data_IF_133245956146
#
_entry.id   IF_133245956146
#
_cell.length_a   1.000
_cell.length_b   1.000
_cell.length_c   1.000
_cell.angle_alpha   90.00
_cell.angle_beta   90.00
_cell.angle_gamma   90.00
#
_symmetry.space_group_name_H-M   'P 1'
#
loop_
_entity.id
_entity.type
_entity.pdbx_description
1 polymer ?
#
# COMPACT_ATOMS: atom_id res chain seq x y z
N UNK A 1 19.38 11.33 -22.14
CA UNK A 1 18.87 10.40 -21.25
C UNK A 1 17.71 10.34 -20.45
N UNK A 2 16.96 9.42 -20.49
CA UNK A 2 15.31 10.06 -19.19
C UNK A 2 16.07 9.29 -18.03
N UNK A 3 15.99 10.55 -16.86
CA UNK A 3 16.16 10.63 -15.89
C UNK A 3 15.37 9.33 -15.35
N UNK A 4 15.85 7.91 -14.95
CA UNK A 4 15.44 7.02 -14.41
C UNK A 4 15.53 7.11 -12.64
N UNK A 5 14.03 6.84 -12.18
CA UNK A 5 13.77 6.60 -10.78
C UNK A 5 14.66 5.83 -10.06
N UNK A 6 15.49 6.28 -8.91
CA UNK A 6 17.04 5.64 -8.27
C UNK A 6 16.23 5.69 -6.64
N UNK A 7 16.49 4.17 -6.69
CA UNK A 7 16.39 3.93 -4.83
C UNK A 7 17.14 3.23 -4.39
N UNK A 8 18.01 3.21 -5.18
CA UNK A 8 19.67 2.52 -4.03
C UNK A 8 19.86 3.66 -2.80
N UNK A 9 20.25 2.38 -2.14
CA UNK A 9 20.40 2.76 -0.25
C UNK A 9 19.01 3.27 0.19
N UNK A 10 17.69 2.69 -0.72
CA UNK A 10 16.68 2.98 0.29
C UNK A 10 16.12 1.82 1.07
N UNK A 11 15.64 1.46 2.14
CA UNK A 11 15.13 0.63 2.40
C UNK A 11 13.24 0.60 2.27
N UNK A 12 12.72 -0.32 1.61
CA UNK A 12 11.02 0.07 1.51
C UNK A 12 10.45 -1.27 2.15
N UNK A 13 9.79 -0.90 3.23
CA UNK A 13 8.91 -1.88 3.44
C UNK A 13 7.56 -2.33 2.85
N UNK A 14 6.71 -3.20 2.56
CA UNK A 14 5.87 -3.32 1.58
C UNK A 14 4.90 -4.32 2.64
N UNK A 15 3.47 -4.07 3.46
CA UNK A 15 2.62 -5.08 4.15
C UNK A 15 1.97 -5.48 2.59
N UNK A 16 1.29 -6.21 3.74
CA UNK A 16 0.65 -7.42 2.26
C UNK A 16 1.01 -7.64 1.06
N UNK A 17 2.63 -8.12 1.10
CA UNK A 17 3.38 -8.22 0.48
C UNK A 17 3.25 -9.51 -0.36
N UNK A 18 2.13 -10.58 0.21
CA UNK A 18 2.02 -11.94 -0.35
C UNK A 18 1.36 -11.96 -1.90
N UNK A 19 1.06 -11.57 -2.09
CA UNK A 19 0.16 -11.45 -3.50
C UNK A 19 -0.69 -10.55 -4.16
N UNK A 20 -0.94 -10.02 -4.96
CA UNK A 20 -1.68 -8.96 -5.87
C UNK A 20 -0.56 -7.89 -5.38
N UNK A 21 -1.31 -6.54 -5.39
CA UNK A 21 -0.49 -5.57 -5.48
C UNK A 21 0.79 -5.11 -4.42
N UNK A 22 0.48 -5.76 -3.27
CA UNK A 22 1.52 -5.53 -2.28
C UNK A 22 3.14 -6.46 -3.34
N UNK A 23 2.31 -7.87 -3.50
CA UNK A 23 3.86 -8.60 -4.09
C UNK A 23 4.89 -7.53 -5.82
N UNK A 24 3.41 -7.00 -6.67
CA UNK A 24 3.66 -6.17 -8.00
C UNK A 24 4.48 -5.06 -6.80
N UNK A 25 4.34 -4.08 -5.70
CA UNK A 25 5.07 -3.29 -5.99
C UNK A 25 6.69 -3.52 -5.18
N UNK A 26 6.43 -4.64 -4.28
CA UNK A 26 7.51 -4.97 -4.13
C UNK A 26 8.76 -5.36 -5.16
N UNK A 27 8.40 -5.92 -6.27
CA UNK A 27 9.19 -6.12 -7.24
C UNK A 27 9.64 -4.85 -7.87
N UNK A 28 8.81 -3.88 -8.13
CA UNK A 28 8.71 -2.53 -8.97
C UNK A 28 9.86 -1.91 -7.69
N UNK A 29 10.00 -1.70 -6.87
CA UNK A 29 10.76 -1.13 -5.81
C UNK A 29 11.99 -1.66 -5.74
N UNK A 30 12.22 -2.80 -5.98
CA UNK A 30 13.43 -3.95 -5.75
C UNK A 30 14.22 -3.56 -7.08
N UNK A 31 13.47 -3.59 -7.91
CA UNK A 31 13.98 -3.27 -9.23
C UNK A 31 14.23 -1.67 -9.58
N UNK A 32 13.33 -1.37 -9.14
CA UNK A 32 14.47 0.60 -8.81
C UNK A 32 15.67 0.41 -8.00
N UNK A 33 16.25 -0.14 -7.10
CA UNK A 33 17.39 -0.34 -6.33
C UNK A 33 16.82 -0.44 -5.07
N UNK A 34 15.77 -0.49 -4.60
CA UNK A 34 15.57 -0.61 -3.24
C UNK A 34 15.53 -1.93 -2.35
N UNK A 35 16.04 -2.23 -1.36
CA UNK A 35 16.05 -3.27 -0.22
C UNK A 35 14.67 -3.34 -0.01
N UNK A 36 14.05 -4.52 -0.13
CA UNK A 36 12.54 -4.55 -0.33
C UNK A 36 12.35 -5.42 1.42
N UNK A 37 11.72 -4.68 2.15
CA UNK A 37 11.06 -5.43 3.40
C UNK A 37 9.74 -6.40 3.44
N UNK A 38 9.56 -7.68 2.91
CA UNK A 38 8.17 -8.24 2.67
C UNK A 38 7.49 -8.91 3.88
N UNK A 39 6.27 -8.44 4.25
CA UNK A 39 5.38 -8.25 5.53
C UNK A 39 4.31 -8.82 5.25
N UNK A 40 4.12 -10.04 5.77
CA UNK A 40 2.45 -10.43 6.18
C UNK A 40 2.47 -11.30 6.73
N UNK A 41 1.23 -12.59 7.00
CA UNK A 41 1.37 -13.01 8.20
C UNK A 41 1.53 -14.90 7.13
N UNK A 42 1.44 -14.43 5.49
CA UNK A 42 1.77 -16.12 4.86
C UNK A 42 3.30 -15.74 4.63
N UNK A 43 4.17 -16.01 5.21
CA UNK A 43 5.33 -15.77 5.40
C UNK A 43 6.01 -16.73 4.32
N UNK A 44 5.80 -18.13 4.11
CA UNK A 44 5.87 -19.02 2.92
C UNK A 44 5.74 -18.35 1.21
N UNK A 45 4.86 -17.89 1.09
CA UNK A 45 4.64 -16.86 -0.22
C UNK A 45 5.64 -15.98 0.04
N UNK A 46 5.85 -15.44 0.89
CA UNK A 46 7.35 -13.96 0.92
C UNK A 46 8.61 -14.45 1.01
N UNK A 47 8.94 -15.95 1.24
CA UNK A 47 10.27 -16.65 1.10
C UNK A 47 10.67 -16.97 -0.53
N UNK A 48 9.08 -16.91 -1.19
CA UNK A 48 9.05 -17.49 -2.65
C UNK A 48 9.39 -16.28 -3.57
N UNK A 49 8.73 -15.14 -3.12
CA UNK A 49 8.92 -13.61 -3.81
C UNK A 49 10.47 -13.37 -3.21
N UNK A 50 11.13 -13.35 -2.34
CA UNK A 50 12.41 -13.14 -1.99
C UNK A 50 12.92 -13.65 -3.02
N UNK A 51 13.14 -15.43 -2.96
CA UNK A 51 13.85 -15.90 -4.50
C UNK A 51 13.69 -15.23 -5.16
N UNK A 52 12.39 -14.70 -6.09
CA UNK A 52 12.28 -13.85 -7.34
C UNK A 52 12.96 -12.80 -7.34
N UNK A 53 12.95 -11.89 -6.33
CA UNK A 53 13.55 -10.61 -6.06
C UNK A 53 15.02 -10.89 -6.26
N UNK A 54 15.76 -12.05 -5.14
CA UNK A 54 17.36 -12.55 -5.20
C UNK A 54 17.60 -12.85 -6.55
N UNK A 55 17.42 -13.74 -7.62
CA UNK A 55 17.47 -14.18 -8.82
C UNK A 55 17.41 -13.10 -9.73
N UNK A 56 16.70 -12.10 -9.40
CA UNK A 56 16.98 -10.71 -10.44
C UNK A 56 17.65 -9.64 -10.31
N UNK A 57 18.27 -10.03 -9.17
CA UNK A 57 19.63 -9.46 -8.14
C UNK A 57 19.42 -8.05 -7.70
N UNK A 58 17.99 -8.57 -6.77
CA UNK A 58 17.21 -7.36 -5.93
C UNK A 58 17.95 -7.89 -4.21
N UNK A 59 17.77 -6.80 -3.43
CA UNK A 59 17.31 -7.73 -2.52
C UNK A 59 16.25 -7.53 -1.51
N UNK A 60 16.10 -8.90 -0.47
CA UNK A 60 14.61 -8.36 0.28
C UNK A 60 14.76 -9.15 1.60
N UNK A 61 14.24 -9.04 2.19
CA UNK A 61 14.21 -9.98 3.80
C UNK A 61 12.36 -9.71 4.46
N UNK A 62 12.26 -10.90 4.52
CA UNK A 62 10.69 -11.10 4.70
C UNK A 62 10.53 -11.68 6.49
N UNK A 63 9.46 -10.58 6.95
CA UNK A 63 9.18 -10.19 7.87
C UNK A 63 7.37 -10.72 8.36
N UNK A 64 7.41 -11.48 9.35
CA UNK A 64 5.48 -11.81 9.70
C UNK A 64 5.27 -10.91 10.68
N UNK A 65 4.32 -10.65 9.72
CA UNK A 65 2.99 -8.98 10.57
C UNK A 65 1.89 -9.57 10.06
N UNK A 66 0.71 -9.50 11.21
CA UNK A 66 -0.34 -9.62 11.29
C UNK A 66 -0.52 -7.85 11.68
N UNK A 67 -1.10 -7.36 10.58
CA UNK A 67 -1.57 -5.74 11.08
C UNK A 67 -2.80 -5.78 11.70
N UNK A 68 -4.07 -6.52 12.22
CA UNK A 68 -4.49 -6.24 13.57
C UNK A 68 -4.07 -6.50 14.76
N UNK A 69 -2.81 -7.52 14.92
CA UNK A 69 -2.26 -7.12 16.24
C UNK A 69 -0.98 -5.83 16.55
N UNK A 70 -1.07 -5.20 17.41
CA UNK A 70 -0.74 -4.51 17.64
C UNK A 70 1.15 -4.45 18.46
N UNK A 71 1.38 -5.71 18.66
CA UNK A 71 2.67 -6.25 19.25
C UNK A 71 3.18 -7.12 18.13
N UNK A 72 2.08 -7.55 17.51
CA UNK A 72 2.84 -7.92 15.48
C UNK A 72 3.70 -7.00 14.87
N UNK A 73 2.65 -6.20 14.94
CA UNK A 73 3.43 -4.11 14.88
C UNK A 73 4.62 -4.00 15.04
N UNK A 74 5.06 -4.04 15.98
CA UNK A 74 5.79 -3.27 16.91
C UNK A 74 7.03 -4.06 16.64
N UNK A 75 6.70 -5.79 16.93
CA UNK A 75 7.67 -6.28 16.70
C UNK A 75 8.39 -6.70 15.57
N UNK A 76 7.45 -6.41 14.09
CA UNK A 76 7.60 -6.40 13.02
C UNK A 76 8.77 -5.52 12.31
N UNK A 77 8.22 -3.90 12.35
CA UNK A 77 8.53 -3.30 12.32
C UNK A 77 10.04 -3.12 13.04
N UNK A 78 10.38 -3.41 14.10
CA UNK A 78 11.66 -3.33 15.02
C UNK A 78 12.56 -4.33 14.03
N UNK A 79 12.28 -5.81 14.00
CA UNK A 79 12.94 -6.81 12.85
C UNK A 79 13.26 -6.47 12.11
N UNK A 80 12.31 -5.79 10.94
CA UNK A 80 12.59 -4.99 9.46
C UNK A 80 14.28 -4.32 9.74
N UNK A 81 14.05 -3.05 10.69
CA UNK A 81 15.00 -2.23 10.88
C UNK A 81 16.76 -3.30 10.98
N UNK A 82 16.56 -4.15 12.60
CA UNK A 82 17.48 -4.96 12.37
C UNK A 82 17.84 -5.59 11.04
N UNK A 83 17.21 -6.38 9.91
CA UNK A 83 17.43 -7.28 9.16
C UNK A 83 17.81 -6.18 8.27
N UNK A 84 17.23 -5.34 7.74
CA UNK A 84 17.27 -4.49 6.64
C UNK A 84 18.01 -3.16 6.43
N UNK A 85 18.19 -2.72 7.37
CA UNK A 85 18.90 -1.11 8.22
C UNK A 85 17.54 -0.11 8.19
N UNK A 86 17.37 1.15 8.24
CA UNK A 86 16.37 2.17 8.72
C UNK A 86 15.14 2.07 7.30
N UNK A 87 13.97 2.13 8.02
CA UNK A 87 12.71 1.97 6.67
C UNK A 87 12.75 3.59 6.23
N UNK A 88 12.98 3.71 5.32
CA UNK A 88 13.05 4.99 4.02
C UNK A 88 11.64 5.39 3.52
N UNK A 89 11.02 3.97 3.32
CA UNK A 89 9.83 3.89 2.46
C UNK A 89 8.84 2.93 2.99
N UNK A 90 7.54 3.65 3.38
CA UNK A 90 6.75 2.31 3.94
C UNK A 90 5.41 2.61 2.88
N UNK A 91 5.26 1.47 2.14
CA UNK A 91 4.05 1.08 1.81
C UNK A 91 2.72 0.06 2.20
N UNK A 92 2.00 0.85 2.97
CA UNK A 92 0.63 0.14 3.63
C UNK A 92 -0.51 -0.13 2.84
N UNK A 93 0.17 -1.18 2.33
CA UNK A 93 -1.10 -1.93 1.28
C UNK A 93 -1.92 -3.01 2.04
N UNK A 94 -1.73 -4.01 3.21
CA UNK A 94 -2.53 -4.93 3.64
C UNK A 94 -3.94 -4.27 3.34
N UNK A 95 -5.00 -5.05 3.28
CA UNK A 95 -6.35 -4.69 3.20
C UNK A 95 -7.30 -6.12 2.65
N UNK A 96 -8.41 -6.30 3.38
CA UNK A 96 -9.82 -6.65 3.22
C UNK A 96 -10.57 -6.57 2.63
N UNK A 97 -11.82 -7.16 2.46
CA UNK A 97 -12.93 -6.60 1.58
C UNK A 97 -14.27 -7.77 1.95
N UNK A 98 -15.04 -7.32 2.24
CA UNK A 98 -16.46 -7.93 2.50
C UNK A 98 -17.87 -7.33 1.37
N UNK A 99 -18.45 -8.31 0.58
CA UNK A 99 -19.25 -8.13 -0.11
C UNK A 99 -20.87 -8.21 0.40
N UNK A 100 -21.44 -7.52 0.49
CA UNK A 100 -22.73 -7.16 1.25
C UNK A 100 -23.49 -6.38 1.31
N UNK A 101 -24.62 -6.66 1.77
CA UNK A 101 -25.70 -5.31 1.99
C UNK A 101 -25.16 -4.49 3.22
N UNK A 102 -25.39 -3.17 3.24
CA UNK A 102 -24.54 -2.75 4.37
C UNK A 102 -26.00 -3.26 5.74
N UNK A 103 -27.07 -3.40 5.26
CA UNK A 103 -28.16 -4.01 6.44
C UNK A 103 -27.58 -5.21 6.86
N UNK A 104 -26.96 -6.39 6.23
CA UNK A 104 -26.17 -7.55 6.33
C UNK A 104 -25.03 -7.63 7.43
N UNK A 105 -24.45 -6.12 7.44
CA UNK A 105 -22.87 -6.40 8.07
C UNK A 105 -23.18 -6.39 9.53
N UNK A 106 -22.27 -7.44 9.86
CA UNK A 106 -22.25 -8.17 11.16
C UNK A 106 -20.99 -7.28 11.98
N UNK A 107 -21.26 -7.07 13.54
CA UNK A 107 -19.70 -6.21 14.44
C UNK A 107 -18.40 -7.23 13.93
N UNK A 108 -18.47 -8.72 13.24
CA UNK A 108 -17.35 -8.96 12.83
C UNK A 108 -17.10 -8.98 11.61
N UNK A 109 -17.75 -8.78 10.69
CA UNK A 109 -17.28 -8.08 9.57
C UNK A 109 -17.06 -6.65 9.65
N UNK A 110 -17.23 -5.69 10.58
CA UNK A 110 -16.79 -4.55 10.81
C UNK A 110 -15.68 -4.60 11.59
N UNK A 111 -15.62 -5.28 12.36
CA UNK A 111 -14.04 -5.58 13.12
C UNK A 111 -13.24 -6.15 11.98
N UNK A 112 -13.16 -7.27 11.53
CA UNK A 112 -12.37 -7.60 10.23
C UNK A 112 -12.13 -6.87 9.04
N UNK A 113 -13.03 -6.07 8.48
CA UNK A 113 -12.89 -4.85 7.89
C UNK A 113 -12.07 -3.72 8.50
N UNK A 114 -12.40 -3.30 9.11
CA UNK A 114 -11.86 -1.56 9.86
C UNK A 114 -10.01 -2.06 10.74
N UNK A 115 -10.32 -3.29 11.68
CA UNK A 115 -9.17 -3.47 11.82
C UNK A 115 -7.87 -3.89 11.05
N UNK A 116 -8.26 -5.13 9.93
CA UNK A 116 -7.04 -4.64 8.86
C UNK A 116 -6.95 -3.12 8.55
N UNK A 117 -7.78 -3.10 7.40
CA UNK A 117 -8.09 -1.46 6.72
C UNK A 117 -7.38 -0.41 7.39
N UNK A 118 -8.07 0.23 8.20
CA UNK A 118 -7.96 1.19 8.78
C UNK A 118 -6.94 1.39 10.26
N UNK A 119 -7.26 0.18 11.42
CA UNK A 119 -6.59 0.60 12.50
C UNK A 119 -5.26 -0.04 12.50
N UNK A 120 -4.84 -1.06 11.51
CA UNK A 120 -3.99 -1.58 11.05
C UNK A 120 -2.91 -0.99 10.47
N UNK A 121 -3.47 -0.30 9.12
CA UNK A 121 -2.63 0.67 8.57
C UNK A 121 -2.42 2.10 9.21
N UNK A 122 -3.50 2.61 10.62
CA UNK A 122 -2.83 3.31 10.90
C UNK A 122 -1.64 3.17 12.13
N UNK A 123 -2.16 2.03 12.47
CA UNK A 123 -0.91 1.69 13.96
C UNK A 123 0.94 1.13 13.58
N UNK A 124 0.88 0.87 12.01
CA UNK A 124 1.80 0.51 11.04
C UNK A 124 2.56 1.93 10.96
N UNK A 125 1.88 2.60 9.69
CA UNK A 125 2.68 4.28 10.26
C UNK A 125 2.71 4.67 11.08
N UNK A 126 2.11 4.56 12.38
CA UNK A 126 2.54 5.41 13.71
C UNK A 126 3.89 4.80 13.55
N UNK A 127 3.76 3.29 13.72
CA UNK A 127 5.59 2.90 14.25
C UNK A 127 6.58 2.90 13.63
N UNK A 128 6.11 3.44 12.08
CA UNK A 128 7.17 3.04 11.17
C UNK A 128 7.71 4.71 11.22
N UNK A 129 6.86 6.00 11.55
CA UNK A 129 7.08 7.70 11.81
C UNK A 129 7.44 7.26 13.28
N UNK A 130 6.79 7.48 13.61
CA UNK A 130 8.01 7.28 14.94
C UNK A 130 9.65 6.99 14.84
N UNK A 131 9.87 5.90 14.16
CA UNK A 131 11.30 5.75 14.11
C UNK A 131 12.21 6.97 13.04
N UNK A 132 11.03 7.08 12.21
CA UNK A 132 11.79 7.98 11.09
C UNK A 132 11.61 9.54 11.36
N UNK A 133 10.91 9.78 12.47
CA UNK A 133 11.40 10.60 13.98
C UNK A 133 12.22 11.22 14.29
N UNK A 134 12.28 9.88 15.33
CA UNK A 134 13.60 9.82 15.85
C UNK A 134 14.91 10.20 15.73
N UNK A 135 15.01 9.51 14.26
CA UNK A 135 16.70 9.80 13.45
C UNK A 135 16.59 11.41 12.70
N UNK A 136 15.49 11.99 12.38
CA UNK A 136 15.40 13.20 11.69
C UNK A 136 15.71 14.06 13.26
N UNK A 137 15.61 14.35 14.02
CA UNK A 137 16.33 15.08 15.16
C UNK A 137 17.76 14.94 15.08
N UNK A 138 18.40 14.07 14.85
CA UNK A 138 20.19 13.83 14.80
C UNK A 138 20.62 14.75 13.54
N UNK A 139 19.87 15.89 13.03
CA UNK A 139 20.27 16.72 11.79
C UNK A 139 20.12 16.71 10.45
N UNK A 140 20.34 15.42 10.12
CA UNK A 140 19.68 15.24 8.56
C UNK A 140 18.24 14.45 8.76
N UNK A 141 17.03 15.43 7.62
CA UNK A 141 16.13 14.67 7.05
C UNK A 141 16.33 14.28 5.80
N UNK A 142 16.27 12.94 6.12
CA UNK A 142 16.06 12.31 4.84
C UNK A 142 14.57 12.32 4.64
N UNK A 143 14.44 12.51 3.42
CA UNK A 143 12.93 12.38 2.12
C UNK A 143 12.28 10.91 3.01
N UNK A 144 11.43 10.86 3.91
CA UNK A 144 10.78 9.77 4.01
C UNK A 144 9.31 9.75 3.02
N UNK A 145 8.92 8.43 2.86
CA UNK A 145 8.02 8.12 2.21
C UNK A 145 7.21 7.43 3.12
N UNK A 146 5.73 7.29 3.00
CA UNK A 146 4.31 6.95 3.10
C UNK A 146 3.50 7.08 2.38
N UNK A 147 3.51 5.55 2.00
CA UNK A 147 2.31 5.49 0.72
C UNK A 147 1.23 4.26 0.96
N UNK A 148 0.41 4.89 1.72
CA UNK A 148 -1.03 4.06 1.51
C UNK A 148 -1.63 3.99 0.65
N UNK A 149 -2.27 2.51 0.62
CA UNK A 149 -2.77 2.55 -0.68
C UNK A 149 -4.58 2.06 0.02
N UNK A 150 -5.42 3.09 -0.40
CA UNK A 150 -6.13 3.33 -0.30
C UNK A 150 -7.43 2.39 -1.38
N UNK A 151 -8.43 3.17 -2.62
CA UNK A 151 -9.04 2.81 -3.49
C UNK A 151 -10.20 3.76 -3.93
N UNK A 152 -10.49 4.00 -4.83
CA UNK A 152 -11.54 4.90 -5.68
C UNK A 152 -12.86 4.42 -4.90
N UNK A 153 -13.01 3.17 -4.03
CA UNK A 153 -14.12 3.39 -3.42
C UNK A 153 -14.09 4.07 -2.16
N UNK A 154 -12.77 4.84 -1.70
CA UNK A 154 -12.86 5.78 -0.56
C UNK A 154 -12.98 7.19 -0.95
N UNK A 155 -13.32 7.11 -2.21
CA UNK A 155 -13.84 8.52 -2.64
C UNK A 155 -15.11 8.42 -3.57
N UNK A 156 -15.94 7.66 -3.59
CA UNK A 156 -17.10 7.56 -4.03
C UNK A 156 -17.81 6.20 -3.45
N UNK A 157 -18.96 6.09 -3.20
CA UNK A 157 -19.28 4.75 -2.91
C UNK A 157 -20.08 3.28 -4.04
N UNK A 158 -19.73 2.74 -3.61
CA UNK A 158 -19.86 1.19 -4.66
C UNK A 158 -20.65 0.28 -3.91
N UNK A 159 -21.89 0.02 -4.93
CA UNK A 159 -22.67 -0.77 -4.56
C UNK A 159 -21.98 -1.96 -3.55
N UNK A 160 -22.60 -2.99 -2.35
CA UNK A 160 -22.27 -4.09 -1.62
C UNK A 160 -21.00 -4.09 -1.44
N UNK A 161 -20.27 -3.12 -1.36
CA UNK A 161 -18.60 -3.05 -0.88
C UNK A 161 -19.14 -1.64 0.36
N UNK A 162 -20.04 -1.51 0.89
CA UNK A 162 -20.50 -0.34 1.98
C UNK A 162 -19.04 -0.13 2.76
N UNK A 163 -19.19 -1.05 3.80
CA UNK A 163 -18.35 -1.58 4.58
C UNK A 163 -16.39 -0.91 4.19
N UNK A 164 -16.31 -1.41 3.12
CA UNK A 164 -14.75 -1.48 2.75
C UNK A 164 -14.81 -0.10 2.09
N UNK A 165 -15.81 0.40 1.42
CA UNK A 165 -15.86 1.98 0.91
C UNK A 165 -15.57 2.91 2.21
N UNK A 166 -16.13 2.69 3.23
CA UNK A 166 -16.56 3.41 5.09
C UNK A 166 -14.46 3.58 5.25
N UNK A 167 -14.13 2.03 5.22
CA UNK A 167 -13.08 1.79 5.77
C UNK A 167 -11.59 2.40 4.85
N UNK A 168 -12.21 2.90 3.00
CA UNK A 168 -11.20 3.08 2.41
C UNK A 168 -10.87 5.12 2.65
N UNK A 169 -12.51 5.33 2.80
CA UNK A 169 -12.30 6.27 3.26
C UNK A 169 -11.54 7.10 4.54
N UNK A 170 -12.20 6.62 5.02
CA UNK A 170 -10.56 6.69 6.27
C UNK A 170 -9.22 6.50 6.54
N UNK A 171 -9.11 5.43 5.25
CA UNK A 171 -7.29 5.66 4.97
C UNK A 171 -6.94 7.09 4.35
N UNK A 172 -7.94 7.27 2.87
CA UNK A 172 -7.81 8.81 2.91
C UNK A 172 -7.87 9.85 3.45
N UNK A 173 -8.70 10.23 4.47
CA UNK A 173 -8.79 10.77 5.55
C UNK A 173 -7.73 11.11 6.20
N UNK A 174 -7.16 9.78 6.98
CA UNK A 174 -5.90 9.53 8.00
C UNK A 174 -4.87 10.09 7.07
N UNK A 175 -4.42 9.84 5.68
CA UNK A 175 -3.36 10.19 4.94
C UNK A 175 -3.09 11.56 4.43
N UNK A 176 -4.27 12.65 4.76
CA UNK A 176 -3.64 13.93 4.49
C UNK A 176 -3.84 14.23 6.10
N UNK A 177 -3.92 13.65 7.60
CA UNK A 177 -3.83 14.26 8.92
C UNK A 177 -2.62 14.18 9.30
N UNK A 178 -1.94 12.66 8.35
CA UNK A 178 -0.93 11.85 9.18
C UNK A 178 0.58 13.29 8.32
N UNK A 179 -0.13 13.60 6.65
CA UNK A 179 0.90 14.71 6.18
C UNK A 179 0.74 15.68 6.67
N UNK A 180 -0.12 16.23 7.16
CA UNK A 180 -0.04 17.73 8.22
C UNK A 180 0.88 17.74 9.00
N UNK A 181 0.52 16.20 9.87
CA UNK A 181 1.26 16.52 10.92
C UNK A 181 2.60 15.97 10.89
N UNK A 182 3.28 15.31 10.32
CA UNK A 182 4.42 14.57 9.94
C UNK A 182 5.13 15.64 9.17
N UNK A 183 4.61 16.54 8.28
CA UNK A 183 5.86 16.85 7.31
C UNK A 183 6.95 17.72 7.86
N UNK A 184 6.80 18.66 9.02
CA UNK A 184 7.91 19.18 9.40
C UNK A 184 8.89 18.04 9.71
N UNK A 185 8.64 16.55 10.09
CA UNK A 185 9.64 15.99 10.36
C UNK A 185 10.19 15.36 9.05
N UNK A 186 10.06 15.83 7.94
CA UNK A 186 10.59 15.26 6.40
C UNK A 186 9.63 14.06 5.84
N UNK A 187 8.66 13.60 6.52
CA UNK A 187 7.88 12.30 6.21
C UNK A 187 6.60 12.97 5.18
N UNK A 188 6.78 12.41 3.92
CA UNK A 188 5.69 12.52 3.32
C UNK A 188 4.56 11.56 3.05
N UNK A 189 3.60 11.79 3.38
CA UNK A 189 2.27 10.90 3.39
C UNK A 189 1.40 10.94 2.29
N UNK A 190 1.35 9.82 1.36
CA UNK A 190 0.06 9.96 0.49
C UNK A 190 -0.70 8.81 0.07
N UNK A 191 -1.69 9.03 -0.84
CA UNK A 191 -2.32 8.04 -1.18
C UNK A 191 -2.42 7.67 -2.46
N UNK A 192 -2.38 6.47 -2.93
CA UNK A 192 -3.08 6.11 -4.19
C UNK A 192 -4.39 5.43 -3.86
N UNK A 193 -5.45 5.70 -4.94
CA UNK A 193 -6.71 5.20 -5.20
C UNK A 193 -6.73 4.15 -6.09
N UNK A 194 -6.65 3.03 -6.20
CA UNK A 194 -6.44 2.43 -7.36
C UNK A 194 -8.34 1.92 -7.76
N UNK A 195 -8.55 2.18 -9.66
CA UNK A 195 -9.68 1.48 -9.60
C UNK A 195 -9.50 0.14 -9.56
N UNK A 196 -10.26 -0.48 -10.30
CA UNK A 196 -10.63 -2.17 -10.77
C UNK A 196 -9.07 -2.60 -11.25
N UNK A 197 -8.25 -3.45 -10.29
CA UNK A 197 -7.54 -3.60 -10.57
C UNK A 197 -7.26 -5.58 -10.76
N UNK A 198 -6.80 -6.18 -11.83
CA UNK A 198 -6.90 -7.60 -11.58
C UNK A 198 -5.98 -7.66 -10.83
N UNK A 199 -6.41 -8.79 -9.94
CA UNK A 199 -5.38 -9.64 -8.89
C UNK A 199 -5.56 -11.04 -8.92
N UNK A 200 -4.93 -11.95 -8.25
CA UNK A 200 -5.05 -13.27 -8.10
C UNK A 200 -6.89 -13.54 -7.09
N UNK A 201 -6.97 -12.59 -6.33
CA UNK A 201 -8.44 -12.32 -5.17
C UNK A 201 -9.49 -12.04 -6.32
N UNK A 202 -9.10 -11.72 -7.07
CA UNK A 202 -10.84 -11.25 -7.95
C UNK A 202 -10.36 -11.21 -9.56
N UNK A 203 -9.62 -12.24 -10.21
CA UNK A 203 -9.60 -12.88 -11.22
C UNK A 203 -10.17 -13.67 -11.71
N UNK A 204 -10.86 -14.21 -10.81
CA UNK A 204 -12.58 -15.03 -11.84
C UNK A 204 -13.69 -13.94 -11.97
N UNK A 205 -13.56 -13.46 -10.99
CA UNK A 205 -14.75 -12.56 -11.36
C UNK A 205 -14.59 -11.73 -12.61
N UNK A 206 -13.78 -11.43 -13.06
CA UNK A 206 -13.68 -10.68 -14.61
C UNK A 206 -14.14 -11.75 -15.99
N UNK A 207 -14.46 -13.03 -15.86
CA UNK A 207 -14.92 -13.75 -16.65
C UNK A 207 -16.51 -14.20 -16.17
N UNK A 208 -17.25 -13.36 -15.37
CA UNK A 208 -18.42 -14.14 -15.24
C UNK A 208 -19.26 -12.72 -15.36
N UNK A 209 -20.82 -13.01 -15.73
CA UNK A 209 -21.67 -12.27 -16.59
C UNK A 209 -21.73 -10.66 -15.90
N UNK A 210 -21.76 -10.94 -14.54
CA UNK A 210 -21.79 -9.81 -14.03
C UNK A 210 -19.89 -8.77 -13.91
N UNK A 211 -19.00 -10.00 -14.18
CA UNK A 211 -17.73 -8.96 -14.34
C UNK A 211 -17.84 -8.15 -15.82
N UNK A 212 -18.18 -8.72 -16.44
CA UNK A 212 -18.45 -8.53 -17.70
C UNK A 212 -19.31 -6.81 -18.20
N UNK A 213 -20.26 -7.23 -17.82
CA UNK A 213 -21.15 -6.23 -17.40
C UNK A 213 -20.41 -4.99 -16.81
N UNK A 214 -19.96 -5.45 -15.88
CA UNK A 214 -19.09 -4.04 -14.74
C UNK A 214 -17.65 -3.60 -15.98
N UNK A 215 -16.94 -4.61 -16.33
CA UNK A 215 -16.04 -3.96 -17.44
C UNK A 215 -16.74 -3.37 -18.56
N UNK A 216 -17.71 -3.35 -19.23
CA UNK A 216 -18.61 -2.43 -20.05
C UNK A 216 -18.97 -1.27 -19.79
N UNK A 217 -19.16 -1.32 -18.42
CA UNK A 217 -19.03 0.42 -17.88
C UNK A 217 -17.80 1.05 -17.65
N UNK A 218 -16.85 0.42 -17.93
CA UNK A 218 -15.57 1.04 -18.13
C UNK A 218 -15.36 1.49 -19.05
N UNK A 219 -14.77 3.16 -18.22
CA UNK A 219 -14.54 4.28 -19.60
C UNK A 219 -13.81 3.54 -20.97
N UNK A 220 -13.08 2.75 -20.55
CA UNK A 220 -12.14 2.58 -21.75
C UNK A 220 -12.11 0.72 -21.82
N UNK A 221 -13.37 0.03 -20.96
CA UNK A 221 -13.70 -1.07 -21.50
C UNK A 221 -12.46 -2.29 -20.63
N UNK A 222 -11.85 -2.17 -19.81
CA UNK A 222 -10.62 -2.98 -19.33
C UNK A 222 -10.65 -2.72 -17.89
N UNK A 223 -9.78 -3.78 -17.20
CA UNK A 223 -9.54 -3.97 -16.28
C UNK A 223 -7.98 -3.63 -16.03
N UNK A 224 -7.65 -2.73 -14.95
CA UNK A 224 -6.35 -2.50 -14.94
C UNK A 224 -5.26 -3.72 -14.62
N UNK A 225 -4.09 -3.20 -14.74
CA UNK A 225 -3.28 -4.56 -14.21
C UNK A 225 -2.28 -3.96 -13.06
N UNK A 226 -1.67 -4.76 -12.34
CA UNK A 226 -1.15 -4.28 -11.04
C UNK A 226 0.01 -3.11 -11.60
N UNK A 227 0.99 -3.37 -13.09
CA UNK A 227 1.74 -2.72 -13.31
C UNK A 227 1.35 -1.45 -13.82
N UNK A 228 -0.09 -1.11 -14.32
CA UNK A 228 -0.59 0.53 -14.23
C UNK A 228 -0.48 1.31 -13.47
N UNK A 229 0.25 0.99 -11.97
CA UNK A 229 0.49 1.83 -11.13
C UNK A 229 1.44 1.94 -10.91
N UNK A 230 2.63 1.01 -11.56
CA UNK A 230 4.18 1.28 -10.90
C UNK A 230 4.97 2.61 -11.49
N UNK A 231 4.63 3.06 -12.36
CA UNK A 231 4.98 4.89 -12.86
C UNK A 231 4.56 6.01 -11.31
N UNK A 232 3.55 6.10 -10.75
CA UNK A 232 3.04 6.00 -9.98
C UNK A 232 3.43 6.18 -8.75
N UNK A 233 3.86 3.90 -7.84
CA UNK A 233 3.90 4.31 -7.06
C UNK A 233 5.46 4.78 -6.69
N UNK A 234 6.73 4.47 -7.94
CA UNK A 234 8.16 4.80 -8.27
C UNK A 234 8.10 6.83 -7.95
N UNK A 235 7.35 7.11 -8.69
CA UNK A 235 6.90 8.66 -8.60
C UNK A 235 6.71 9.50 -6.69
N UNK A 236 6.14 8.06 -6.37
CA UNK A 236 5.59 8.70 -4.65
C UNK A 236 6.96 8.09 -3.83
N UNK A 237 7.16 7.63 -4.41
CA UNK A 237 8.55 6.86 -3.70
C UNK A 237 10.10 7.40 -4.12
N UNK A 238 10.19 8.30 -4.88
CA UNK A 238 10.97 8.92 -5.23
C UNK A 238 11.52 10.13 -4.69
N UNK A 239 13.39 10.87 -4.43
CA UNK A 239 13.05 11.48 -3.51
C UNK A 239 12.74 13.02 -4.55
N UNK A 240 12.56 12.63 -6.47
CA UNK A 240 11.87 13.49 -6.88
C UNK A 240 10.92 14.69 -6.20
N UNK A 241 10.20 13.58 -5.67
CA UNK A 241 8.80 14.21 -5.34
C UNK A 241 8.52 14.58 -3.80
N UNK A 242 9.37 15.31 -3.85
CA UNK A 242 9.39 15.98 -2.25
C UNK A 242 8.31 17.08 -1.88
N UNK A 243 8.32 17.59 -3.04
CA UNK A 243 7.01 18.69 -3.17
C UNK A 243 5.29 17.97 -2.82
N UNK A 244 5.06 16.51 -2.85
CA UNK A 244 4.07 15.69 -2.78
C UNK A 244 3.40 15.27 -1.57
N UNK A 245 2.72 15.91 -0.98
CA UNK A 245 2.65 15.81 0.56
C UNK A 245 1.04 15.50 0.76
N UNK A 246 0.32 14.98 1.44
CA UNK A 246 -1.28 14.78 1.36
C UNK A 246 -1.72 14.83 0.13
N UNK A 247 -1.26 14.11 -0.54
CA UNK A 247 -2.23 13.81 -2.38
C UNK A 247 -2.87 12.85 -2.21
N UNK A 248 -3.92 12.76 -2.63
CA UNK A 248 -4.97 11.43 -2.62
C UNK A 248 -4.90 11.67 -4.24
N UNK A 249 -4.55 10.52 -4.71
CA UNK A 249 -4.32 10.01 -6.15
C UNK A 249 -5.41 9.01 -6.87
N UNK A 250 -5.99 9.08 -7.68
CA UNK A 250 -6.90 8.36 -8.41
C UNK A 250 -6.00 7.57 -9.63
N UNK A 251 -5.98 6.12 -9.80
CA UNK A 251 -5.12 5.38 -10.64
C UNK A 251 -6.66 4.40 -10.82
N UNK A 252 -7.19 5.20 -11.66
CA UNK A 252 -8.82 4.27 -11.94
C UNK A 252 -8.89 4.58 -13.55
N UNK A 253 -8.30 5.12 -14.47
CA UNK A 253 -8.77 5.01 -15.48
C UNK A 253 -9.67 5.84 -15.84
N UNK A 254 -9.79 7.04 -15.26
CA UNK A 254 -11.36 8.01 -15.18
C UNK A 254 -12.59 7.26 -14.64
N UNK A 255 -12.39 6.16 -14.23
CA UNK A 255 -13.87 5.64 -13.68
C UNK A 255 -14.23 6.60 -12.48
N UNK A 256 -13.42 6.93 -11.54
CA UNK A 256 -14.03 7.74 -10.50
C UNK A 256 -14.65 9.43 -11.06
N UNK A 257 -14.28 9.47 -12.65
CA UNK A 257 -15.26 10.74 -12.88
C UNK A 257 -16.56 10.55 -13.58
N UNK A 258 -17.33 9.44 -14.00
CA UNK A 258 -18.10 8.78 -14.13
C UNK A 258 -19.15 8.58 -13.49
#
# INVERSE_FOLDING_TARGET
>A
MGRSINLEGKVALITGASSGLGKRFAQVLSQAGAKVVLASRRTERLKELRAEIEASGGAAHVVSLDVTDYQSIRSAVAHAETEAGTIDILVNNSGVSTTQKLSEVTPADFEYVFDTNTRGAFFVAQEVAKRMMMRGNGGQKPPYRIINIASVAGLRVLPQIGLYSMSKAAVVHMTKAMAQEWGKHGINVNAICPGYIDTEINHHHWSTDHGQRLVAMLPRHRVGRPEDLDGLLLLLAADESQFINGSIISADDGFGLS
#
